data_IF_389452054536
#
_entry.id   IF_389452054536
#
_cell.length_a   1.000
_cell.length_b   1.000
_cell.length_c   1.000
_cell.angle_alpha   90.00
_cell.angle_beta   90.00
_cell.angle_gamma   90.00
#
_symmetry.space_group_name_H-M   'P 1'
#
loop_
_entity.id
_entity.type
_entity.pdbx_description
1 polymer ?
#
# COMPACT_ATOMS: atom_id res chain seq x y z
N UNK A 1 -27.92 -20.46 -7.30
CA UNK A 1 -26.56 -19.85 -7.13
C UNK A 1 -26.26 -18.56 -8.16
N UNK A 2 -26.17 -18.78 -9.57
CA UNK A 2 -25.83 -17.72 -10.32
C UNK A 2 -26.67 -16.45 -10.22
N UNK A 3 -28.11 -16.82 -10.17
CA UNK A 3 -29.27 -15.89 -9.79
C UNK A 3 -29.28 -15.89 -8.46
N UNK A 4 -28.93 -16.00 -7.34
CA UNK A 4 -28.69 -15.43 -6.19
C UNK A 4 -27.47 -14.47 -6.60
N UNK A 5 -26.48 -14.77 -6.93
CA UNK A 5 -25.32 -13.90 -6.88
C UNK A 5 -25.23 -12.71 -7.72
N UNK A 6 -26.07 -13.15 -9.03
CA UNK A 6 -25.57 -11.91 -10.30
C UNK A 6 -26.95 -11.32 -10.52
N UNK A 7 -28.13 -11.20 -9.92
CA UNK A 7 -29.44 -10.65 -10.07
C UNK A 7 -29.57 -9.71 -8.91
N UNK A 8 -30.59 -8.50 -9.31
CA UNK A 8 -31.39 -8.63 -7.81
C UNK A 8 -32.01 -9.00 -6.79
N UNK A 9 -31.44 -9.99 -6.29
CA UNK A 9 -32.24 -10.73 -5.66
C UNK A 9 -31.78 -10.79 -4.06
N UNK A 10 -33.25 -10.91 -3.49
CA UNK A 10 -33.55 -10.80 -1.82
C UNK A 10 -32.44 -11.22 -1.22
N UNK A 11 -31.57 -12.21 -1.20
CA UNK A 11 -30.34 -12.89 -0.97
C UNK A 11 -28.94 -11.44 -0.86
N UNK A 12 -28.73 -10.98 -2.10
CA UNK A 12 -27.65 -10.35 -2.41
C UNK A 12 -28.28 -8.84 -1.59
N UNK A 13 -29.65 -8.45 -1.30
CA UNK A 13 -29.80 -7.16 -0.96
C UNK A 13 -29.78 -7.27 0.58
N UNK A 14 -30.11 -8.45 1.20
CA UNK A 14 -29.71 -9.00 3.06
C UNK A 14 -28.00 -8.55 2.93
N UNK A 15 -27.54 -9.48 1.62
CA UNK A 15 -26.07 -9.61 1.65
C UNK A 15 -25.30 -8.02 2.13
N UNK A 16 -25.60 -7.20 1.04
CA UNK A 16 -25.07 -5.93 0.80
C UNK A 16 -25.58 -5.40 1.99
N UNK A 17 -26.51 -5.32 2.59
CA UNK A 17 -26.68 -3.96 3.80
C UNK A 17 -25.83 -5.22 4.82
N UNK A 18 -25.78 -6.28 5.12
CA UNK A 18 -24.95 -6.86 6.29
C UNK A 18 -24.05 -6.63 6.53
N UNK A 19 -23.18 -6.01 5.37
CA UNK A 19 -21.86 -5.37 4.78
C UNK A 19 -21.62 -3.86 5.01
N UNK A 20 -22.86 -3.34 5.22
CA UNK A 20 -22.97 -2.10 4.80
C UNK A 20 -22.45 -1.22 3.72
N UNK A 21 -23.17 -2.38 2.57
CA UNK A 21 -23.07 -1.70 1.23
C UNK A 21 -24.33 -0.99 1.33
N UNK A 22 -24.23 0.18 0.77
CA UNK A 22 -25.64 1.13 0.53
C UNK A 22 -25.60 1.81 -1.07
N UNK A 23 -26.82 2.25 -1.53
CA UNK A 23 -27.24 2.73 -2.83
C UNK A 23 -26.71 1.87 -3.94
N UNK A 24 -26.50 0.96 -3.77
CA UNK A 24 -26.38 -0.28 -5.01
C UNK A 24 -27.03 -0.29 -5.87
N UNK A 25 -26.89 0.32 -7.53
CA UNK A 25 -27.05 0.32 -8.86
C UNK A 25 -26.28 -0.82 -9.48
N UNK A 26 -27.43 -1.24 -10.37
CA UNK A 26 -26.84 -2.24 -11.52
C UNK A 26 -27.51 -2.16 -12.99
N UNK A 27 -26.19 -2.30 -13.57
CA UNK A 27 -27.09 -2.08 -15.19
C UNK A 27 -27.18 -3.79 -15.14
N UNK A 28 -28.53 -4.17 -16.03
CA UNK A 28 -28.49 -4.67 -17.27
C UNK A 28 -27.25 -5.48 -17.62
N UNK A 29 -27.49 -6.97 -17.88
CA UNK A 29 -26.64 -7.35 -18.86
C UNK A 29 -26.71 -7.40 -19.73
N UNK A 30 -25.74 -6.89 -20.69
CA UNK A 30 -25.34 -6.65 -22.38
C UNK A 30 -24.83 -7.32 -22.58
N UNK A 31 -24.67 -7.77 -23.78
CA UNK A 31 -23.67 -8.68 -24.38
C UNK A 31 -22.35 -7.53 -25.56
N UNK A 32 -21.62 -8.01 -25.16
CA UNK A 32 -20.49 -7.25 -26.21
C UNK A 32 -20.19 -8.02 -27.42
N UNK A 33 -19.00 -6.99 -28.31
CA UNK A 33 -18.68 -7.48 -29.29
C UNK A 33 -17.90 -8.82 -29.53
N UNK A 34 -17.30 -9.26 -28.29
CA UNK A 34 -16.81 -10.41 -27.92
C UNK A 34 -17.58 -11.75 -27.69
N UNK A 35 -18.80 -11.29 -27.88
CA UNK A 35 -20.07 -12.85 -27.03
C UNK A 35 -19.71 -12.61 -25.46
N UNK A 36 -19.51 -11.95 -24.74
CA UNK A 36 -19.58 -12.09 -23.07
C UNK A 36 -20.64 -11.08 -22.85
N UNK A 37 -21.09 -11.33 -21.54
CA UNK A 37 -22.29 -10.30 -21.37
C UNK A 37 -21.34 -9.53 -19.98
N UNK A 38 -21.41 -8.09 -20.26
CA UNK A 38 -20.96 -7.34 -19.02
C UNK A 38 -22.24 -6.29 -18.50
N UNK A 39 -22.32 -6.25 -17.00
CA UNK A 39 -22.94 -5.07 -16.50
C UNK A 39 -21.77 -4.31 -15.28
N UNK A 40 -22.14 -3.25 -15.37
CA UNK A 40 -21.65 -2.03 -14.43
C UNK A 40 -22.64 -2.08 -13.06
N UNK A 41 -22.11 -2.20 -11.97
CA UNK A 41 -22.78 -1.92 -10.49
C UNK A 41 -22.11 -0.62 -9.69
N UNK A 42 -22.53 0.09 -9.27
CA UNK A 42 -21.94 1.18 -8.66
C UNK A 42 -22.76 0.88 -6.86
N UNK A 43 -21.74 1.43 -5.91
CA UNK A 43 -22.11 1.43 -4.65
C UNK A 43 -21.30 1.87 -3.40
N UNK A 44 -22.32 2.40 -2.51
CA UNK A 44 -20.83 3.07 -1.13
C UNK A 44 -20.85 1.95 -0.10
N UNK A 45 -19.79 2.02 -0.10
CA UNK A 45 -19.08 1.12 1.02
C UNK A 45 -18.93 1.80 2.65
N UNK A 46 -19.56 1.87 3.43
CA UNK A 46 -19.30 2.40 4.70
C UNK A 46 -18.00 1.65 5.49
N UNK A 47 -16.96 2.60 5.61
CA UNK A 47 -15.36 1.68 5.75
C UNK A 47 -15.68 1.91 7.81
N UNK A 48 -15.47 1.39 8.44
CA UNK A 48 -14.94 1.40 9.72
C UNK A 48 -13.72 1.35 10.00
N UNK A 49 -12.78 2.47 9.17
CA UNK A 49 -10.99 2.22 9.35
C UNK A 49 -10.90 3.37 9.50
N UNK A 50 -10.47 3.84 10.49
CA UNK A 50 -9.80 5.44 10.72
C UNK A 50 -8.38 5.75 9.93
N UNK A 51 -7.63 5.09 9.48
CA UNK A 51 -6.82 4.73 8.02
C UNK A 51 -7.15 4.88 6.80
N UNK A 52 -8.16 4.51 6.89
CA UNK A 52 -8.61 4.62 4.88
C UNK A 52 -9.73 5.87 4.88
N UNK A 53 -11.23 6.01 5.93
CA UNK A 53 -12.16 6.83 5.79
C UNK A 53 -13.01 6.36 6.15
N UNK A 54 -14.33 7.07 6.32
CA UNK A 54 -15.67 6.77 6.63
C UNK A 54 -16.56 5.88 5.62
N UNK A 55 -16.00 6.19 4.38
CA UNK A 55 -16.60 5.29 3.41
C UNK A 55 -15.82 5.70 1.64
N UNK A 56 -16.41 4.53 1.17
CA UNK A 56 -15.53 4.72 -0.46
C UNK A 56 -17.24 4.35 -1.21
N UNK A 57 -17.12 4.95 -2.41
CA UNK A 57 -17.79 4.63 -3.70
C UNK A 57 -16.67 3.82 -4.30
N UNK A 58 -17.30 2.76 -4.95
CA UNK A 58 -17.05 1.75 -5.84
C UNK A 58 -17.66 1.31 -7.08
N UNK A 59 -16.84 0.96 -8.00
CA UNK A 59 -17.34 0.74 -9.35
C UNK A 59 -16.92 -0.28 -9.39
N UNK A 60 -17.83 -1.53 -9.70
CA UNK A 60 -17.66 -2.71 -10.20
C UNK A 60 -18.45 -3.18 -11.65
N UNK A 61 -17.25 -3.28 -12.48
CA UNK A 61 -17.62 -4.17 -13.56
C UNK A 61 -17.17 -5.24 -13.82
N UNK A 62 -18.76 -6.49 -14.25
CA UNK A 62 -18.50 -7.87 -14.12
C UNK A 62 -19.05 -8.15 -16.30
N UNK A 63 -18.02 -9.48 -15.72
CA UNK A 63 -17.94 -9.59 -17.19
C UNK A 63 -18.49 -11.16 -17.11
N UNK A 64 -19.37 -11.62 -17.51
CA UNK A 64 -19.68 -13.17 -18.01
C UNK A 64 -19.21 -14.03 -18.66
N UNK A 65 -18.71 -14.36 -18.94
CA UNK A 65 -17.77 -15.04 -20.16
C UNK A 65 -18.74 -16.09 -20.67
N UNK A 66 -18.28 -15.76 -22.38
CA UNK A 66 -19.74 -16.65 -22.79
C UNK A 66 -19.08 -17.77 -23.23
N UNK A 67 -18.22 -18.40 -22.48
CA UNK A 67 -17.96 -20.06 -22.73
C UNK A 67 -19.52 -21.12 -21.12
N UNK A 68 -19.99 -20.06 -20.47
CA UNK A 68 -21.19 -20.30 -19.31
C UNK A 68 -21.88 -21.03 -20.23
N UNK A 69 -22.35 -21.63 -19.56
CA UNK A 69 -23.47 -22.36 -19.79
C UNK A 69 -24.71 -22.72 -18.96
N UNK A 70 -25.87 -21.57 -19.30
CA UNK A 70 -26.79 -21.57 -18.47
C UNK A 70 -27.30 -23.17 -17.66
N UNK A 71 -27.48 -23.18 -16.13
CA UNK A 71 -27.62 -24.59 -15.25
C UNK A 71 -26.40 -25.58 -15.07
N UNK A 72 -25.22 -25.14 -15.60
CA UNK A 72 -23.75 -26.09 -15.75
C UNK A 72 -22.94 -25.91 -15.31
N UNK A 73 -22.73 -24.25 -15.96
CA UNK A 73 -21.36 -23.66 -15.54
C UNK A 73 -21.27 -22.17 -15.32
N UNK A 74 -20.91 -21.36 -15.03
CA UNK A 74 -20.81 -19.86 -15.05
C UNK A 74 -19.06 -19.34 -13.97
N UNK A 75 -19.06 -18.70 -15.13
CA UNK A 75 -17.80 -18.17 -14.78
C UNK A 75 -17.82 -16.37 -14.88
N UNK A 76 -17.92 -15.68 -13.96
CA UNK A 76 -18.00 -14.64 -13.94
C UNK A 76 -16.54 -13.66 -13.36
N UNK A 77 -16.35 -12.37 -14.06
CA UNK A 77 -14.67 -11.84 -13.75
C UNK A 77 -15.72 -10.51 -13.09
N UNK A 78 -15.44 -10.34 -12.02
CA UNK A 78 -15.89 -8.70 -11.40
C UNK A 78 -14.26 -7.86 -10.84
N UNK A 79 -13.95 -6.74 -11.59
CA UNK A 79 -13.33 -5.78 -11.97
C UNK A 79 -13.82 -4.98 -10.73
N UNK A 80 -13.35 -4.50 -9.70
CA UNK A 80 -13.31 -3.59 -8.24
C UNK A 80 -12.61 -2.42 -8.37
N UNK A 81 -12.96 -0.96 -8.96
CA UNK A 81 -12.37 0.14 -7.99
C UNK A 81 -13.46 0.95 -7.01
N UNK A 82 -12.61 1.12 -6.13
CA UNK A 82 -12.82 1.89 -4.96
C UNK A 82 -12.09 2.94 -5.43
N UNK A 83 -12.76 4.60 -5.24
CA UNK A 83 -12.64 5.90 -5.88
C UNK A 83 -11.92 6.63 -4.43
N UNK A 84 -12.47 6.86 -3.25
CA UNK A 84 -12.58 7.20 -1.98
C UNK A 84 -11.29 6.93 -0.81
N UNK A 85 -10.92 5.81 -1.54
CA UNK A 85 -9.28 5.12 0.01
C UNK A 85 -7.99 5.67 -0.62
N UNK A 86 -7.45 5.97 0.57
CA UNK A 86 -6.09 6.09 0.16
C UNK A 86 -5.29 5.31 -1.03
N UNK A 87 -4.64 6.10 -1.62
CA UNK A 87 -3.72 5.04 -2.68
C UNK A 87 -4.71 4.43 -3.81
N UNK A 88 -6.36 4.64 -3.86
CA UNK A 88 -7.34 4.39 -4.89
C UNK A 88 -7.16 4.61 -6.64
N UNK A 89 -5.94 4.97 -6.95
CA UNK A 89 -5.34 5.20 -8.17
C UNK A 89 -3.56 4.02 -8.06
N UNK A 90 -3.98 3.43 -7.72
CA UNK A 90 -2.50 2.53 -7.63
C UNK A 90 -3.02 1.06 -7.99
N UNK A 91 -4.07 0.74 -7.71
CA UNK A 91 -4.87 -0.95 -7.22
C UNK A 91 -6.16 -0.74 -7.56
N UNK A 92 -6.52 -2.01 -7.86
CA UNK A 92 -7.61 -2.44 -8.70
C UNK A 92 -8.10 -3.85 -7.50
N UNK A 93 -9.19 -4.57 -7.35
CA UNK A 93 -9.18 -6.15 -7.05
C UNK A 93 -9.78 -6.42 -8.18
N UNK A 94 -9.76 -7.87 -8.51
CA UNK A 94 -10.51 -8.53 -9.27
C UNK A 94 -10.72 -10.20 -8.79
N UNK A 95 -12.43 -10.03 -8.84
CA UNK A 95 -12.74 -11.54 -8.32
C UNK A 95 -13.18 -12.16 -9.03
N UNK A 96 -12.96 -13.77 -9.14
CA UNK A 96 -13.04 -14.73 -10.43
C UNK A 96 -14.22 -15.51 -9.27
N UNK A 97 -15.65 -15.79 -10.01
CA UNK A 97 -16.40 -16.16 -9.42
C UNK A 97 -16.47 -17.44 -10.50
N UNK A 98 -16.50 -18.91 -10.02
CA UNK A 98 -16.88 -20.18 -11.15
C UNK A 98 -17.62 -20.75 -9.97
N UNK A 99 -18.59 -21.01 -11.20
CA UNK A 99 -20.15 -22.20 -10.51
C UNK A 99 -19.82 -22.81 -10.99
N UNK A 100 -19.86 -24.67 -10.61
CA UNK A 100 -20.50 -25.37 -11.57
C UNK A 100 -21.59 -26.63 -10.69
N UNK A 101 -22.01 -26.70 -11.85
CA UNK A 101 -23.38 -27.53 -10.71
C UNK A 101 -22.38 -28.78 -10.85
N UNK A 102 -22.96 -29.83 -9.88
CA UNK A 102 -22.07 -30.87 -9.19
C UNK A 102 -22.98 -32.38 -9.44
N UNK A 103 -24.38 -31.53 -8.66
CA UNK A 103 -25.85 -32.86 -9.25
C UNK A 103 -26.64 -31.52 -9.04
N UNK A 104 -28.04 -32.65 -9.21
CA UNK A 104 -29.12 -32.15 -8.91
C UNK A 104 -29.35 -31.22 -8.05
N UNK A 105 -29.81 -30.11 -8.00
CA UNK A 105 -29.56 -28.92 -6.98
C UNK A 105 -28.57 -28.41 -6.05
N UNK A 106 -27.38 -29.01 -6.72
CA UNK A 106 -25.70 -28.97 -5.98
C UNK A 106 -25.07 -28.01 -7.08
N UNK A 107 -24.22 -27.46 -6.74
CA UNK A 107 -23.47 -26.63 -7.07
C UNK A 107 -21.96 -26.61 -6.35
N UNK A 108 -20.78 -26.43 -7.07
CA UNK A 108 -19.38 -25.99 -6.92
C UNK A 108 -19.69 -24.81 -6.63
N UNK A 109 -19.81 -23.44 -5.61
CA UNK A 109 -18.75 -22.75 -5.88
C UNK A 109 -17.51 -22.11 -5.91
N UNK A 110 -16.72 -21.56 -6.29
CA UNK A 110 -15.54 -21.42 -6.21
C UNK A 110 -15.03 -19.88 -6.73
N UNK A 111 -14.18 -19.25 -5.75
CA UNK A 111 -14.06 -18.27 -5.55
C UNK A 111 -12.75 -17.67 -5.26
N UNK A 112 -11.90 -16.88 -6.21
CA UNK A 112 -10.48 -16.67 -6.56
C UNK A 112 -9.94 -14.64 -6.78
N UNK A 113 -9.54 -14.34 -5.77
CA UNK A 113 -9.27 -12.77 -5.83
C UNK A 113 -7.55 -12.28 -5.87
N UNK A 114 -7.53 -11.61 -6.85
CA UNK A 114 -6.02 -10.70 -6.95
C UNK A 114 -6.08 -9.33 -6.79
N UNK A 115 -5.31 -8.91 -6.65
CA UNK A 115 -4.91 -7.46 -6.52
C UNK A 115 -4.41 -6.92 -7.61
N UNK A 116 -4.71 -6.37 -8.29
CA UNK A 116 -3.81 -5.71 -9.28
C UNK A 116 -3.62 -4.24 -9.24
N UNK A 117 -1.63 -3.98 -9.65
CA UNK A 117 -1.40 -2.59 -9.20
C UNK A 117 -1.34 -2.04 -10.67
N UNK A 118 -1.72 -0.88 -11.17
CA UNK A 118 -2.18 -0.04 -11.84
C UNK A 118 -0.43 0.88 -12.11
N UNK A 119 0.05 1.04 -11.00
CA UNK A 119 1.13 1.48 -10.99
C UNK A 119 2.05 1.04 -9.19
N UNK A 120 3.87 1.05 -9.29
CA UNK A 120 4.49 0.30 -9.02
C UNK A 120 4.00 0.62 -7.32
N UNK A 121 3.80 0.46 -6.45
CA UNK A 121 4.12 0.70 -4.87
C UNK A 121 5.37 0.49 -4.59
N UNK A 122 5.83 1.58 -3.41
CA UNK A 122 7.08 1.13 -2.72
C UNK A 122 6.78 0.33 -1.47
N UNK A 123 7.53 -0.11 -1.25
CA UNK A 123 7.32 -2.01 -0.26
C UNK A 123 6.58 -1.28 1.26
N UNK A 124 6.39 -0.28 1.28
CA UNK A 124 5.55 0.32 3.05
C UNK A 124 4.07 0.24 2.37
N UNK A 125 3.94 1.37 1.28
CA UNK A 125 2.75 1.45 0.73
C UNK A 125 1.91 -0.04 0.13
N UNK A 126 2.96 -0.59 -0.73
CA UNK A 126 2.46 -2.27 -0.96
C UNK A 126 1.70 -2.27 -0.07
N UNK A 127 2.40 -2.94 1.17
CA UNK A 127 2.27 -3.41 2.50
C UNK A 127 0.74 -3.02 3.40
N UNK A 128 0.72 -2.01 3.39
CA UNK A 128 -0.28 -0.88 3.82
C UNK A 128 -1.60 -1.65 3.08
N UNK A 129 -1.47 -1.64 1.32
CA UNK A 129 -2.54 -1.55 0.58
C UNK A 129 -3.03 -3.61 0.86
N UNK A 130 -1.92 -4.50 0.80
CA UNK A 130 -2.08 -5.62 0.44
C UNK A 130 -2.76 -6.30 2.47
N UNK A 131 -2.25 -5.64 3.19
CA UNK A 131 -2.87 -5.66 4.89
C UNK A 131 -4.35 -5.62 4.58
N UNK A 132 -4.33 -4.30 4.27
CA UNK A 132 -6.02 -3.55 4.49
C UNK A 132 -6.86 -4.59 3.71
N UNK A 133 -6.31 -4.69 1.97
CA UNK A 133 -7.37 -4.96 0.89
C UNK A 133 -7.31 -6.44 1.22
N UNK A 134 -6.70 -7.26 1.53
CA UNK A 134 -6.44 -8.78 1.76
C UNK A 134 -7.67 -9.07 3.42
N UNK A 135 -7.22 -8.37 4.20
CA UNK A 135 -8.17 -8.54 5.90
C UNK A 135 -10.00 -8.38 5.28
N UNK A 136 -10.03 -7.26 4.27
CA UNK A 136 -11.35 -6.81 3.72
C UNK A 136 -11.73 -7.67 2.96
N UNK A 137 -11.41 -8.33 1.92
CA UNK A 137 -11.74 -9.12 1.04
C UNK A 137 -11.98 -11.01 1.80
N UNK A 138 -11.40 -10.69 2.89
CA UNK A 138 -11.46 -12.38 3.17
C UNK A 138 -12.50 -12.26 5.07
N UNK A 139 -12.75 -11.35 5.11
CA UNK A 139 -14.01 -11.13 6.02
C UNK A 139 -15.11 -10.99 5.61
N UNK A 140 -15.08 -10.11 3.86
CA UNK A 140 -15.94 -10.35 3.18
C UNK A 140 -16.84 -11.33 2.52
N UNK A 141 -15.72 -12.55 2.14
CA UNK A 141 -15.87 -13.97 1.45
C UNK A 141 -16.26 -15.12 2.40
N UNK A 142 -15.86 -14.45 3.52
CA UNK A 142 -16.28 -15.11 4.94
C UNK A 142 -17.57 -15.09 5.36
N UNK A 143 -17.85 -13.83 5.66
CA UNK A 143 -19.53 -13.67 5.45
C UNK A 143 -20.44 -14.14 4.59
N UNK A 144 -20.01 -14.31 3.25
CA UNK A 144 -20.77 -14.78 1.66
C UNK A 144 -20.96 -15.86 2.00
N UNK A 145 -19.78 -16.58 2.56
CA UNK A 145 -19.93 -18.11 2.91
C UNK A 145 -20.92 -18.31 3.65
N UNK A 146 -21.10 -18.01 4.94
CA UNK A 146 -21.78 -18.25 5.66
C UNK A 146 -23.33 -18.13 5.60
N UNK A 147 -23.45 -16.64 4.89
CA UNK A 147 -24.87 -16.22 4.37
C UNK A 147 -25.23 -17.59 3.02
N UNK A 148 -24.54 -18.30 2.50
CA UNK A 148 -24.58 -18.95 1.32
C UNK A 148 -25.51 -20.30 2.12
N UNK A 149 -24.19 -20.53 3.35
CA UNK A 149 -24.69 -21.71 3.39
C UNK A 149 -26.03 -21.68 4.30
N UNK A 150 -26.83 -20.60 5.44
CA UNK A 150 -28.00 -20.51 5.67
C UNK A 150 -28.86 -20.56 4.57
N UNK A 151 -29.01 -19.93 3.76
CA UNK A 151 -29.63 -20.07 2.12
C UNK A 151 -29.77 -21.43 2.12
N UNK A 152 -28.80 -22.11 1.81
CA UNK A 152 -28.75 -23.73 1.56
C UNK A 152 -29.83 -24.22 2.45
N UNK A 153 -29.11 -24.36 3.37
CA UNK A 153 -29.58 -24.95 5.03
C UNK A 153 -31.49 -24.76 4.74
N UNK A 154 -31.89 -23.29 4.34
CA UNK A 154 -32.94 -23.07 4.55
C UNK A 154 -33.80 -23.71 3.37
N UNK A 155 -33.36 -23.59 2.22
CA UNK A 155 -33.65 -24.71 0.76
C UNK A 155 -34.26 -26.11 0.81
N UNK A 156 -33.32 -27.04 2.00
CA UNK A 156 -32.59 -27.63 2.14
C UNK A 156 -34.32 -28.11 3.18
N UNK A 157 -34.63 -27.67 4.27
CA UNK A 157 -35.86 -27.79 5.13
C UNK A 157 -37.34 -27.58 4.28
N UNK A 158 -37.52 -26.63 3.20
CA UNK A 158 -38.64 -26.86 2.31
C UNK A 158 -38.65 -27.58 1.73
N UNK A 159 -37.44 -28.41 1.11
CA UNK A 159 -37.47 -29.57 0.42
C UNK A 159 -38.05 -30.35 1.51
N UNK A 160 -37.83 -30.72 2.41
CA UNK A 160 -37.78 -32.33 2.84
C UNK A 160 -39.41 -32.36 3.94
N UNK A 161 -40.10 -30.98 3.85
CA UNK A 161 -41.92 -31.23 4.15
C UNK A 161 -42.50 -29.83 4.33
N UNK A 162 -43.99 -29.80 3.77
CA UNK A 162 -44.80 -29.04 3.83
C UNK A 162 -46.01 -29.59 4.78
N UNK A 163 -45.86 -31.07 5.41
CA UNK A 163 -46.90 -31.37 6.23
C UNK A 163 -46.72 -30.82 7.67
N UNK A 164 -45.67 -30.32 8.73
CA UNK A 164 -45.51 -30.68 9.73
C UNK A 164 -45.49 -29.14 10.54
N UNK A 165 -45.88 -27.88 9.32
CA UNK A 165 -46.10 -26.92 9.57
C UNK A 165 -47.01 -26.15 11.01
N UNK A 166 -47.89 -27.09 11.54
CA UNK A 166 -48.48 -26.96 12.50
C UNK A 166 -47.63 -26.95 14.43
N UNK A 167 -47.07 -27.72 13.91
CA UNK A 167 -46.27 -28.60 15.37
C UNK A 167 -45.19 -27.27 15.84
N UNK A 168 -44.18 -26.72 14.93
CA UNK A 168 -43.22 -26.65 15.34
C UNK A 168 -43.65 -24.81 15.85
N UNK A 169 -44.23 -24.19 16.18
CA UNK A 169 -44.58 -22.99 16.41
C UNK A 169 -43.99 -22.66 17.87
N UNK A 170 -43.94 -24.04 18.44
CA UNK A 170 -43.51 -23.58 20.07
C UNK A 170 -42.08 -24.49 20.21
N UNK A 171 -41.33 -24.18 19.13
CA UNK A 171 -39.88 -24.68 19.63
C UNK A 171 -38.97 -23.64 18.85
N UNK A 172 -39.43 -22.49 19.09
CA UNK A 172 -38.37 -21.31 18.40
C UNK A 172 -37.99 -20.90 19.27
N UNK A 173 -37.36 -21.45 20.40
CA UNK A 173 -36.81 -20.44 22.11
C UNK A 173 -35.26 -21.50 22.37
N UNK A 174 -35.41 -22.64 21.67
CA UNK A 174 -34.08 -23.02 22.56
C UNK A 174 -33.26 -23.76 21.50
N UNK A 175 -32.65 -22.98 20.36
CA UNK A 175 -31.66 -23.72 19.15
C UNK A 175 -30.44 -22.27 19.45
N UNK A 176 -30.42 -21.55 20.31
CA UNK A 176 -29.32 -20.62 20.25
C UNK A 176 -28.62 -21.06 21.68
N UNK A 177 -28.73 -22.53 22.04
CA UNK A 177 -27.70 -22.52 23.64
C UNK A 177 -26.65 -23.70 22.85
N UNK A 178 -26.98 -24.63 21.81
CA UNK A 178 -26.38 -25.91 21.30
C UNK A 178 -25.10 -25.60 20.30
N UNK A 179 -25.20 -24.46 19.39
CA UNK A 179 -23.98 -24.14 18.51
C UNK A 179 -22.38 -23.65 19.43
N UNK A 180 -22.55 -23.87 20.48
CA UNK A 180 -20.95 -23.57 21.37
C UNK A 180 -20.63 -24.93 21.37
N UNK A 181 -21.00 -26.33 21.20
CA UNK A 181 -20.36 -27.27 21.30
C UNK A 181 -19.31 -28.04 20.05
N UNK A 182 -19.25 -27.60 18.96
CA UNK A 182 -18.68 -27.97 17.93
C UNK A 182 -16.96 -27.43 17.81
N UNK A 183 -16.85 -27.61 19.17
CA UNK A 183 -14.65 -27.09 18.84
C UNK A 183 -14.17 -27.72 20.19
N UNK A 184 -12.82 -28.57 19.60
CA UNK A 184 -12.36 -29.47 20.71
C UNK A 184 -11.85 -29.04 21.96
N UNK A 185 -11.67 -29.41 22.97
CA UNK A 185 -11.21 -29.57 24.40
C UNK A 185 -9.76 -29.38 23.91
N UNK A 186 -8.75 -28.10 24.51
CA UNK A 186 -7.64 -28.91 24.83
C UNK A 186 -7.20 -28.39 27.00
N UNK A 187 -7.16 -29.09 27.45
CA UNK A 187 -7.37 -29.18 29.10
C UNK A 187 -6.48 -28.13 29.77
N UNK A 188 -7.53 -27.97 31.08
CA UNK A 188 -6.86 -27.54 32.56
C UNK A 188 -7.77 -27.46 33.55
N UNK A 189 -8.17 -27.73 34.39
CA UNK A 189 -8.33 -28.18 35.87
C UNK A 189 -8.58 -26.68 36.37
N UNK A 190 -9.89 -26.10 36.94
CA UNK A 190 -9.98 -25.93 38.30
C UNK A 190 -10.93 -25.11 38.55
N UNK A 191 -12.11 -25.37 39.45
CA UNK A 191 -13.03 -24.72 40.77
C UNK A 191 -13.94 -24.01 40.32
N UNK A 192 -15.09 -24.10 40.89
CA UNK A 192 -16.51 -23.60 41.30
C UNK A 192 -16.18 -21.97 41.71
N UNK A 193 -17.34 -21.24 41.35
CA UNK A 193 -17.85 -19.89 42.01
C UNK A 193 -18.88 -19.00 41.39
N UNK A 194 -20.17 -19.00 42.31
CA UNK A 194 -21.47 -18.57 41.84
C UNK A 194 -21.85 -16.63 41.64
N UNK A 195 -22.54 -16.04 41.11
CA UNK A 195 -22.84 -15.09 41.07
C UNK A 195 -22.75 -13.91 40.06
N UNK A 196 -23.63 -13.99 38.99
CA UNK A 196 -24.42 -12.47 38.93
C UNK A 196 -23.81 -11.01 38.33
N UNK A 197 -24.48 -10.61 36.95
CA UNK A 197 -24.82 -9.38 36.82
C UNK A 197 -23.74 -8.77 35.89
N UNK A 198 -24.56 -8.01 34.95
CA UNK A 198 -24.15 -7.54 33.95
C UNK A 198 -22.94 -7.58 32.61
N UNK A 199 -23.94 -8.02 31.52
CA UNK A 199 -23.33 -8.09 30.32
C UNK A 199 -23.73 -6.82 29.36
N UNK A 200 -22.87 -5.40 29.91
CA UNK A 200 -22.41 -4.39 29.38
C UNK A 200 -21.09 -3.79 28.88
N UNK A 201 -20.45 -4.66 29.30
CA UNK A 201 -18.84 -4.26 29.20
C UNK A 201 -18.38 -4.43 27.43
N UNK A 202 -18.91 -5.08 26.67
CA UNK A 202 -17.82 -5.77 25.41
C UNK A 202 -18.45 -4.59 24.43
N UNK A 203 -19.27 -3.90 24.14
CA UNK A 203 -19.34 -2.82 22.75
C UNK A 203 -17.99 -1.21 23.52
N UNK A 204 -18.18 -1.33 24.57
CA UNK A 204 -17.42 -0.13 25.41
C UNK A 204 -15.76 -0.87 25.25
N UNK A 205 -15.34 -1.86 25.59
CA UNK A 205 -13.97 -2.57 25.38
C UNK A 205 -13.55 -2.68 23.76
N UNK A 206 -14.39 -2.56 22.69
CA UNK A 206 -13.75 -2.49 21.35
C UNK A 206 -13.92 -1.28 20.94
N UNK A 207 -14.38 -0.43 21.22
CA UNK A 207 -14.64 1.04 20.75
C UNK A 207 -12.94 1.78 21.64
N UNK A 208 -12.79 1.63 22.97
CA UNK A 208 -11.87 2.20 23.47
C UNK A 208 -10.51 1.40 23.00
N UNK A 209 -10.29 0.22 22.78
CA UNK A 209 -9.03 -0.62 22.10
C UNK A 209 -8.71 0.21 21.11
N UNK A 210 -9.68 0.30 20.09
CA UNK A 210 -9.71 0.93 19.08
C UNK A 210 -8.83 1.89 18.92
N UNK A 211 -9.64 3.27 20.40
CA UNK A 211 -9.22 4.72 20.50
C UNK A 211 -7.54 4.23 21.22
N UNK A 212 -7.44 3.43 21.77
CA UNK A 212 -6.00 3.27 22.37
C UNK A 212 -5.38 3.30 21.74
N UNK A 213 -5.36 2.39 20.47
CA UNK A 213 -4.50 2.32 19.12
C UNK A 213 -4.25 3.54 17.99
N UNK A 214 -5.33 4.11 18.14
CA UNK A 214 -4.82 5.23 17.58
C UNK A 214 -4.40 6.43 17.78
N UNK A 215 -4.68 6.25 19.32
CA UNK A 215 -3.62 7.27 20.42
C UNK A 215 -2.71 7.02 20.12
N UNK A 216 -1.72 5.62 20.10
CA UNK A 216 -0.97 5.20 20.28
C UNK A 216 -0.11 5.48 18.82
N UNK A 217 -0.72 5.19 17.73
CA UNK A 217 -0.20 5.74 16.15
C UNK A 217 0.05 7.02 16.21
N UNK A 218 -0.97 7.83 16.72
CA UNK A 218 -0.61 9.48 16.43
C UNK A 218 0.21 9.66 17.10
N UNK A 219 0.98 9.15 18.76
CA UNK A 219 1.65 9.59 19.43
C UNK A 219 3.38 9.02 18.15
N UNK A 220 2.91 7.68 17.92
CA UNK A 220 4.27 7.36 17.14
C UNK A 220 4.57 8.20 15.71
N UNK A 221 3.39 9.04 15.57
CA UNK A 221 3.90 9.67 14.44
C UNK A 221 3.92 11.09 14.29
N UNK A 222 3.79 11.48 15.86
CA UNK A 222 4.78 12.79 16.33
C UNK A 222 5.61 12.77 16.76
N UNK A 223 5.99 11.39 17.13
CA UNK A 223 7.77 11.10 17.15
C UNK A 223 8.61 10.89 16.11
N UNK A 224 8.25 10.80 14.88
CA UNK A 224 8.75 10.31 13.56
C UNK A 224 8.69 11.79 12.89
N UNK A 225 7.94 12.81 13.54
CA UNK A 225 7.54 14.00 12.57
C UNK A 225 8.99 15.43 13.58
N UNK A 226 8.75 14.79 14.49
CA UNK A 226 9.68 15.63 15.73
C UNK A 226 11.44 15.20 15.27
N UNK A 227 11.71 13.98 14.88
CA UNK A 227 13.01 13.18 14.71
C UNK A 227 13.31 14.25 13.18
N UNK A 228 12.21 14.09 12.06
CA UNK A 228 12.33 14.81 11.16
C UNK A 228 12.88 16.29 11.15
N UNK A 229 11.83 16.84 11.82
CA UNK A 229 11.91 18.51 12.07
C UNK A 229 13.83 18.43 12.57
N UNK A 230 13.65 17.38 13.85
CA UNK A 230 15.48 17.68 14.04
C UNK A 230 16.38 17.29 13.15
N UNK A 231 16.05 16.53 12.37
CA UNK A 231 17.09 15.88 11.05
C UNK A 231 17.15 16.99 9.69
N UNK A 232 16.16 17.87 9.70
CA UNK A 232 16.08 19.02 8.45
C UNK A 232 16.90 20.07 9.41
N UNK A 233 16.36 20.48 11.03
CA UNK A 233 17.34 21.68 11.93
C UNK A 233 18.76 20.87 11.55
N UNK A 234 19.11 19.90 11.99
CA UNK A 234 20.61 19.44 12.18
C UNK A 234 21.30 19.57 10.44
N UNK A 235 20.74 19.33 9.59
CA UNK A 235 20.99 19.31 8.40
C UNK A 235 21.04 21.09 7.58
N UNK A 236 20.40 21.65 7.84
CA UNK A 236 20.30 23.12 8.17
C UNK A 236 21.41 23.66 9.00
N UNK A 237 22.01 23.18 10.05
CA UNK A 237 22.96 23.94 10.55
C UNK A 237 24.14 23.27 10.32
N UNK A 238 24.12 21.92 9.51
CA UNK A 238 25.38 21.63 9.13
C UNK A 238 25.73 22.44 7.43
N UNK A 239 24.45 22.47 7.24
CA UNK A 239 24.60 23.47 5.70
C UNK A 239 24.94 24.70 5.50
N UNK A 240 24.51 25.48 6.87
CA UNK A 240 25.33 27.03 7.34
C UNK A 240 26.52 26.81 7.81
N UNK A 241 26.97 25.80 8.49
CA UNK A 241 28.60 25.57 9.01
C UNK A 241 29.32 25.72 7.49
N UNK A 242 28.90 24.92 6.27
CA UNK A 242 29.51 24.67 5.26
C UNK A 242 29.36 26.16 4.32
N UNK A 243 27.96 26.94 4.50
CA UNK A 243 28.19 28.01 3.76
C UNK A 243 28.90 29.32 4.50
N UNK A 244 29.19 29.05 6.03
CA UNK A 244 30.30 29.93 6.38
C UNK A 244 31.38 29.74 6.36
N UNK A 245 31.96 28.40 6.47
CA UNK A 245 33.59 28.04 5.45
C UNK A 245 33.52 28.20 4.27
N UNK A 246 32.61 27.98 3.67
CA UNK A 246 32.88 28.58 1.99
C UNK A 246 32.84 30.24 1.84
N UNK A 247 31.94 30.63 2.34
CA UNK A 247 32.35 32.64 2.40
C UNK A 247 33.42 32.68 3.33
N UNK A 248 34.18 31.95 4.24
CA UNK A 248 35.67 32.56 4.67
C UNK A 248 36.45 32.28 3.85
N UNK A 249 36.02 31.05 2.28
CA UNK A 249 36.97 30.93 1.71
C UNK A 249 36.93 32.24 0.70
N UNK A 250 35.49 32.31 0.67
CA UNK A 250 35.45 33.64 -0.79
C UNK A 250 36.29 34.64 -0.20
N UNK A 251 36.18 34.80 1.31
CA UNK A 251 36.63 36.00 1.78
C UNK A 251 38.15 36.12 1.49
N UNK A 252 38.82 35.30 2.08
CA UNK A 252 40.20 35.53 1.80
C UNK A 252 40.43 35.32 0.65
N UNK A 253 39.96 34.51 -0.51
CA UNK A 253 40.06 35.18 -1.88
C UNK A 253 40.34 36.37 -2.14
N UNK A 254 38.92 36.59 -1.90
CA UNK A 254 38.74 38.15 -2.14
C UNK A 254 39.47 39.57 -1.59
N UNK A 255 40.32 38.73 -0.47
CA UNK A 255 41.08 39.80 0.10
C UNK A 255 43.00 39.01 0.00
N UNK A 256 43.13 38.40 -0.59
CA UNK A 256 44.01 37.77 -1.13
C UNK A 256 43.96 38.62 -2.56
N UNK A 257 42.87 38.55 -3.46
CA UNK A 257 43.16 39.61 -4.50
C UNK A 257 42.71 41.14 -4.26
N UNK A 258 42.46 41.43 -3.25
CA UNK A 258 42.69 43.25 -2.74
C UNK A 258 44.07 43.28 -2.00
N UNK A 259 44.72 42.47 -1.78
CA UNK A 259 46.04 42.33 -0.77
C UNK A 259 46.99 42.51 -2.44
N UNK A 260 46.67 41.33 -3.24
CA UNK A 260 47.83 41.29 -4.46
C UNK A 260 48.26 42.64 -4.88
N UNK A 261 46.05 43.18 -5.23
CA UNK A 261 46.43 44.44 -5.53
C UNK A 261 47.05 45.70 -5.07
N UNK A 262 46.81 46.06 -3.25
CA UNK A 262 47.52 46.58 -2.49
C UNK A 262 48.47 46.61 -2.30
N UNK A 263 49.25 45.46 -2.45
CA UNK A 263 51.04 44.97 -2.14
C UNK A 263 51.77 45.26 -3.39
N UNK A 264 51.48 46.16 -4.42
CA UNK A 264 52.08 46.77 -5.59
C UNK A 264 52.80 48.23 -4.80
N UNK A 265 52.33 48.86 -3.44
CA UNK A 265 52.49 49.81 -3.25
C UNK A 265 52.74 49.80 -1.37
N UNK A 266 53.88 49.83 -1.07
CA UNK A 266 54.33 50.76 0.32
C UNK A 266 54.99 49.04 1.31
N UNK A 267 56.05 49.16 1.25
CA UNK A 267 56.79 49.14 2.30
C UNK A 267 56.70 49.44 3.50
N UNK A 268 56.71 48.80 4.57
CA UNK A 268 57.33 48.53 5.70
C UNK A 268 56.63 48.28 6.93
N UNK A 269 57.57 46.95 7.56
CA UNK A 269 57.44 46.32 8.94
C UNK A 269 56.29 46.68 10.01
N UNK A 270 56.03 44.86 10.60
CA UNK A 270 56.06 44.86 11.70
C UNK A 270 56.18 43.23 11.84
N UNK A 271 56.71 42.88 13.08
CA UNK A 271 57.23 41.66 13.71
C UNK A 271 56.25 40.66 13.72
N UNK A 272 56.31 39.35 12.99
CA UNK A 272 55.95 37.98 13.60
C UNK A 272 57.03 37.05 14.09
N UNK A 273 56.59 35.96 14.84
CA UNK A 273 57.56 35.41 15.54
C UNK A 273 58.26 34.17 14.68
N UNK A 274 59.57 33.75 15.12
CA UNK A 274 60.24 32.83 14.43
C UNK A 274 60.15 31.26 14.39
N UNK A 275 58.87 31.14 14.81
CA UNK A 275 58.09 29.66 14.39
C UNK A 275 57.53 29.37 12.91
N UNK A 276 57.47 30.25 12.42
CA UNK A 276 56.11 30.09 11.06
C UNK A 276 56.83 30.32 9.71
N UNK A 277 58.23 30.67 9.84
CA UNK A 277 59.08 30.64 8.85
C UNK A 277 59.35 29.18 7.90
N UNK A 278 59.43 27.96 8.66
CA UNK A 278 59.68 26.85 7.74
C UNK A 278 58.36 26.40 7.81
N UNK A 279 57.12 26.66 8.03
CA UNK A 279 55.94 25.94 7.95
C UNK A 279 55.58 26.80 6.44
N UNK A 280 55.68 28.27 6.23
CA UNK A 280 55.58 28.52 5.03
C UNK A 280 56.58 28.24 4.12
N UNK A 281 57.27 27.91 4.33
CA UNK A 281 58.28 27.68 3.10
C UNK A 281 58.00 25.59 2.59
N UNK A 282 57.79 25.21 3.75
CA UNK A 282 57.40 23.79 3.42
C UNK A 282 55.83 24.18 2.91
N UNK A 283 55.25 24.86 2.71
CA UNK A 283 53.78 24.71 2.30
C UNK A 283 54.20 25.40 1.10
N UNK A 284 54.72 26.74 0.66
CA UNK A 284 55.70 26.43 -0.49
C UNK A 284 56.15 25.61 -1.20
N UNK A 285 56.99 25.05 -0.98
CA UNK A 285 57.33 23.51 -1.71
C UNK A 285 56.14 22.60 -2.02
N UNK A 286 55.42 22.75 -1.08
CA UNK A 286 54.44 21.41 -1.52
C UNK A 286 53.43 22.28 -2.36
N UNK A 287 53.23 23.46 -2.84
CA UNK A 287 51.96 23.91 -3.43
C UNK A 287 52.48 24.57 -5.04
N UNK A 288 54.32 24.67 -4.57
CA UNK A 288 55.13 24.17 -6.30
C UNK A 288 55.09 22.63 -6.73
N UNK A 289 55.02 21.99 -6.05
CA UNK A 289 55.01 20.41 -6.16
C UNK A 289 53.64 19.98 -6.60
N UNK A 290 52.67 20.79 -6.21
CA UNK A 290 50.95 20.19 -6.49
C UNK A 290 51.34 21.37 -8.01
N UNK A 291 51.73 22.56 -8.52
CA UNK A 291 51.60 22.92 -9.73
C UNK A 291 52.35 22.33 -10.86
N UNK A 292 53.29 21.28 -10.13
CA UNK A 292 53.99 20.99 -11.59
C UNK A 292 53.51 19.41 -11.62
N UNK A 293 53.16 19.03 -10.57
CA UNK A 293 51.80 17.46 -11.05
C UNK A 293 50.85 17.87 -11.87
N UNK A 294 50.14 19.09 -11.36
CA UNK A 294 49.12 19.30 -12.02
C UNK A 294 49.51 19.64 -13.95
N UNK A 295 50.25 20.35 -13.91
CA UNK A 295 51.34 20.68 -15.30
C UNK A 295 52.05 19.02 -16.33
N UNK A 296 52.16 18.30 -15.62
CA UNK A 296 52.28 17.02 -15.20
C UNK A 296 51.26 15.72 -16.32
N UNK A 297 50.23 16.78 -15.55
CA UNK A 297 48.76 15.54 -15.66
C UNK A 297 48.04 16.17 -17.12
N UNK A 298 48.32 18.05 -17.19
CA UNK A 298 47.79 18.28 -18.17
C UNK A 298 48.57 18.09 -19.76
N UNK A 299 49.95 17.88 -19.61
CA UNK A 299 50.82 17.28 -20.69
C UNK A 299 50.02 15.92 -20.70
N UNK A 300 49.57 14.74 -20.18
CA UNK A 300 49.65 13.66 -19.81
C UNK A 300 48.37 13.40 -20.66
N UNK A 301 47.43 14.28 -20.42
CA UNK A 301 46.21 14.03 -20.44
C UNK A 301 46.10 15.16 -22.68
N UNK A 302 47.09 15.84 -22.59
CA UNK A 302 47.05 16.20 -24.30
C UNK A 302 47.56 15.17 -24.86
N UNK A 303 48.71 14.37 -24.31
CA UNK A 303 49.21 12.97 -25.16
C UNK A 303 48.20 11.98 -25.37
N UNK A 304 47.30 11.71 -24.30
CA UNK A 304 46.23 10.50 -24.54
C UNK A 304 45.28 11.43 -25.36
N UNK A 305 44.88 12.51 -25.38
CA UNK A 305 44.02 13.32 -26.38
C UNK A 305 44.26 13.31 -27.76
N UNK A 306 45.84 12.99 -28.00
CA UNK A 306 46.49 12.98 -29.84
C UNK A 306 46.71 11.25 -29.28
N UNK A 307 46.70 10.69 -28.88
CA UNK A 307 46.78 9.61 -28.77
C UNK A 307 45.02 8.75 -29.46
N UNK A 308 44.55 8.87 -29.04
CA UNK A 308 42.76 9.19 -29.48
C UNK A 308 42.19 10.17 -30.73
N UNK A 309 43.06 11.01 -31.23
CA UNK A 309 42.79 11.13 -32.37
C UNK A 309 43.78 10.51 -33.50
N UNK A 310 45.08 10.17 -33.23
CA UNK A 310 45.56 8.92 -33.63
C UNK A 310 44.75 7.70 -34.08
N UNK A 311 44.57 6.89 -32.71
CA UNK A 311 43.62 6.17 -33.04
C UNK A 311 42.24 5.65 -34.11
N UNK A 312 41.15 7.03 -33.75
CA UNK A 312 40.09 7.14 -34.51
C UNK A 312 40.92 7.40 -35.98
N UNK A 313 41.56 8.52 -36.90
CA UNK A 313 42.32 8.33 -37.99
C UNK A 313 42.35 7.00 -38.60
N UNK A 314 43.29 5.94 -37.37
CA UNK A 314 43.24 4.76 -38.09
C UNK A 314 42.14 3.69 -38.03
N UNK A 315 40.93 4.03 -37.48
CA UNK A 315 39.86 3.21 -37.12
C UNK A 315 39.21 3.70 -38.61
N UNK A 316 39.21 5.23 -39.06
CA UNK A 316 38.39 5.25 -40.46
C UNK A 316 39.07 5.32 -41.33
N UNK A 317 40.36 5.40 -41.65
CA UNK A 317 41.29 3.97 -42.33
C UNK A 317 40.60 2.57 -42.71
N UNK A 318 40.61 2.35 -41.94
CA UNK A 318 40.02 0.17 -41.75
C UNK A 318 38.98 0.46 -42.45
N UNK A 319 37.87 1.36 -42.46
CA UNK A 319 36.49 0.95 -42.96
C UNK A 319 36.07 1.31 -44.19
N UNK A 320 37.17 1.94 -44.83
CA UNK A 320 37.15 2.29 -46.40
C UNK A 320 37.91 1.62 -47.40
N UNK A 321 38.43 0.50 -46.75
CA UNK A 321 39.09 -0.61 -47.97
C UNK A 321 38.32 -1.86 -47.88
#
# INVERSE_FOLDING_TARGET
>A
MFEMLFTNSHFMQRFLNTRNIVDAVSTPWNMDGSGNQLRTLTYTIIINNPLIGKYTTATEKQTLNKQSQKGQSYRVDAEVLTHDVPYHDYFYTVNRYSITRTANQKCRLRLSTDVKYKKQPWGLIKSLIEKNTWSGIQENFKQLESDLLMEEYAITQSIEDPGKLIALRRRRRNLHRNMAELLPKRSSQHSSGDIGLESQGNIVGRKRDAARKTTAIIVIMSIFLLLLVLLNVTLFLKLSKIERAAQSFYRVHLQDEKSLNLASDMVSREDIPQRDKEQVQQVKGVLQDSIAMLEQLKSSLSMLQRSFDHLNKTKSDETES
#
